data_IF_480903961428
#
_entry.id   IF_480903961428
#
_cell.length_a   1.000
_cell.length_b   1.000
_cell.length_c   1.000
_cell.angle_alpha   90.00
_cell.angle_beta   90.00
_cell.angle_gamma   90.00
#
_symmetry.space_group_name_H-M   'P 1'
#
loop_
_entity.id
_entity.type
_entity.pdbx_description
1 polymer ?
#
# COMPACT_ATOMS: atom_id res chain seq x y z
N UNK A 1 7.55 12.14 -7.95
CA UNK A 1 7.61 10.65 -8.22
C UNK A 1 6.35 10.06 -7.45
N UNK A 2 5.35 9.20 -7.71
CA UNK A 2 4.35 8.78 -7.10
C UNK A 2 4.98 7.25 -6.40
N UNK A 3 4.87 6.32 -5.32
CA UNK A 3 5.28 5.15 -5.11
C UNK A 3 3.90 4.43 -4.37
N UNK A 4 4.41 3.00 -4.05
CA UNK A 4 3.31 2.53 -3.15
C UNK A 4 4.10 0.99 -2.95
N UNK A 5 3.54 0.08 -2.16
CA UNK A 5 4.35 -1.16 -1.50
C UNK A 5 3.66 -1.91 -2.23
N UNK A 6 4.00 -3.19 -2.46
CA UNK A 6 3.05 -4.37 -3.05
C UNK A 6 4.30 -5.42 -2.99
N UNK A 7 3.52 -6.83 -3.32
CA UNK A 7 4.33 -8.29 -3.08
C UNK A 7 5.04 -8.58 -4.15
N UNK A 8 5.08 -8.44 -5.53
CA UNK A 8 5.18 -9.03 -6.74
C UNK A 8 4.69 -10.41 -6.23
N UNK A 9 5.35 -11.76 -6.38
CA UNK A 9 5.21 -12.69 -6.35
C UNK A 9 5.26 -13.42 -4.88
N UNK A 10 4.21 -12.99 -4.33
CA UNK A 10 3.83 -13.35 -2.77
C UNK A 10 4.32 -14.89 -2.18
N UNK A 11 3.73 -16.07 -3.32
CA UNK A 11 3.78 -17.75 -3.12
C UNK A 11 5.03 -18.23 -3.19
N UNK A 12 5.90 -17.33 -4.21
CA UNK A 12 7.43 -17.32 -4.43
C UNK A 12 8.36 -17.15 -3.10
N UNK A 13 8.02 -16.30 -2.57
CA UNK A 13 8.45 -15.41 -1.36
C UNK A 13 8.23 -15.76 0.16
N UNK A 14 6.87 -16.57 0.02
CA UNK A 14 6.27 -16.85 1.56
C UNK A 14 6.17 -15.85 2.13
N UNK A 15 5.95 -14.89 1.55
CA UNK A 15 5.03 -13.35 2.28
C UNK A 15 3.64 -13.45 2.18
N UNK A 16 3.34 -12.41 3.10
CA UNK A 16 1.86 -11.80 2.67
C UNK A 16 2.21 -9.98 2.60
N UNK A 17 1.22 -9.04 1.87
CA UNK A 17 1.41 -7.59 2.20
C UNK A 17 1.72 -7.30 3.27
N UNK A 18 0.82 -7.99 4.54
CA UNK A 18 1.36 -7.55 5.62
C UNK A 18 2.59 -7.71 6.43
N UNK A 19 3.77 -8.33 5.58
CA UNK A 19 5.13 -8.69 6.12
C UNK A 19 5.43 -7.46 5.31
N UNK A 20 5.67 -6.89 4.27
CA UNK A 20 5.76 -5.81 3.29
C UNK A 20 6.19 -4.31 4.28
N UNK A 21 4.31 -4.10 4.91
CA UNK A 21 4.39 -3.03 5.68
C UNK A 21 5.20 -3.19 7.07
N UNK A 22 4.94 -4.60 7.67
CA UNK A 22 5.32 -3.97 9.42
C UNK A 22 6.89 -4.62 9.41
N UNK A 23 7.20 -5.31 8.17
CA UNK A 23 8.60 -5.83 8.85
C UNK A 23 9.81 -5.17 6.74
N UNK A 24 9.42 -5.49 6.47
CA UNK A 24 10.43 -4.62 5.04
C UNK A 24 10.35 -3.21 4.66
N UNK A 25 9.24 -2.98 4.35
CA UNK A 25 9.67 -1.49 4.80
C UNK A 25 9.87 -0.41 5.79
N UNK A 26 9.62 -0.55 7.15
CA UNK A 26 10.39 -0.32 8.32
C UNK A 26 12.04 -0.66 8.12
N UNK A 27 12.27 -1.89 7.93
CA UNK A 27 13.94 -2.40 7.37
C UNK A 27 14.53 -1.34 6.35
N UNK A 28 13.97 -1.26 5.10
CA UNK A 28 14.03 -0.11 4.33
C UNK A 28 14.51 0.84 4.70
N UNK A 29 14.17 1.78 6.17
CA UNK A 29 14.28 2.51 6.81
C UNK A 29 12.86 3.93 6.31
N UNK A 30 11.81 3.31 5.89
CA UNK A 30 10.53 3.81 5.81
C UNK A 30 10.08 4.50 7.22
N UNK A 31 10.03 5.94 7.55
CA UNK A 31 8.94 6.11 8.64
C UNK A 31 7.76 5.83 8.73
N UNK A 32 6.57 5.65 9.58
CA UNK A 32 5.14 5.23 9.84
C UNK A 32 4.20 6.27 8.76
N UNK A 33 5.39 7.87 8.76
CA UNK A 33 4.39 8.42 7.71
C UNK A 33 4.28 8.31 5.97
N UNK A 34 5.74 7.67 5.73
CA UNK A 34 6.58 7.23 4.48
C UNK A 34 5.52 5.69 4.40
N UNK A 35 5.56 5.26 5.04
CA UNK A 35 4.45 4.16 4.84
C UNK A 35 3.26 4.63 4.83
N UNK A 36 2.47 5.25 5.37
CA UNK A 36 1.44 5.44 5.00
C UNK A 36 1.07 6.35 3.73
N UNK A 37 2.03 7.31 3.48
CA UNK A 37 2.02 8.07 2.38
C UNK A 37 1.80 6.85 0.88
N UNK A 38 3.07 5.60 1.20
CA UNK A 38 2.98 4.64 0.07
C UNK A 38 1.85 3.80 0.41
N UNK A 39 0.84 3.59 0.77
CA UNK A 39 -0.15 3.20 0.82
C UNK A 39 -1.41 3.57 0.67
N UNK A 40 -1.70 5.43 0.60
CA UNK A 40 -2.25 6.43 -0.05
C UNK A 40 -2.02 5.81 -1.30
N UNK A 41 -1.15 6.60 -1.90
CA UNK A 41 -0.51 6.07 -3.24
C UNK A 41 -0.78 5.04 -4.05
N UNK A 42 -0.82 3.81 -3.17
CA UNK A 42 -1.45 2.86 -4.05
C UNK A 42 -2.95 2.59 -4.35
N UNK A 43 -3.42 3.52 -3.67
CA UNK A 43 -5.11 3.73 -4.01
C UNK A 43 -5.30 5.41 -5.48
N UNK A 44 -3.75 5.87 -4.94
CA UNK A 44 -4.18 7.12 -6.02
C UNK A 44 -3.81 6.50 -7.52
N UNK A 45 -2.41 5.69 -7.69
CA UNK A 45 -2.53 4.83 -8.72
C UNK A 45 -3.20 3.87 -9.19
N UNK A 46 -4.03 3.15 -8.71
CA UNK A 46 -4.83 1.88 -8.98
C UNK A 46 -5.62 2.69 -10.24
N UNK A 47 -5.75 1.78 -11.05
CA UNK A 47 -6.34 2.11 -12.60
C UNK A 47 -8.33 1.44 -12.34
N UNK A 48 -8.85 2.45 -11.59
CA UNK A 48 -9.79 3.13 -10.93
C UNK A 48 -10.31 4.32 -10.90
N UNK A 49 -11.76 4.49 -11.42
CA UNK A 49 -12.53 5.53 -11.57
C UNK A 49 -12.22 6.45 -10.28
N UNK A 50 -12.35 7.81 -10.47
CA UNK A 50 -11.97 8.42 -9.00
C UNK A 50 -13.42 8.08 -7.92
N UNK A 51 -14.32 7.74 -8.51
CA UNK A 51 -15.53 7.48 -7.36
C UNK A 51 -15.22 6.39 -7.31
N UNK A 52 -14.77 5.28 -7.53
CA UNK A 52 -14.46 3.74 -7.25
C UNK A 52 -13.32 4.44 -5.89
N UNK A 53 -12.07 5.37 -6.34
CA UNK A 53 -11.58 5.40 -5.05
C UNK A 53 -12.40 6.06 -4.31
N UNK A 54 -12.75 7.16 -4.39
CA UNK A 54 -13.61 7.76 -3.20
C UNK A 54 -14.55 6.27 -2.49
N UNK A 55 -15.06 5.43 -2.97
CA UNK A 55 -16.06 4.50 -2.56
C UNK A 55 -14.98 3.92 -1.60
N UNK A 56 -13.83 3.27 -1.82
CA UNK A 56 -12.91 2.57 -1.19
C UNK A 56 -12.91 3.33 0.20
N UNK A 57 -12.19 4.74 0.28
CA UNK A 57 -11.58 5.31 1.44
C UNK A 57 -13.10 5.69 2.24
N UNK A 58 -14.23 5.64 1.50
CA UNK A 58 -15.78 6.10 2.74
C UNK A 58 -15.79 4.73 3.15
N UNK A 59 -15.53 3.33 2.46
CA UNK A 59 -15.83 2.02 3.53
C UNK A 59 -14.96 2.30 4.40
N UNK A 60 -13.43 2.36 4.77
CA UNK A 60 -12.77 2.53 5.60
C UNK A 60 -12.33 3.27 6.31
N UNK A 61 -13.24 4.52 6.00
CA UNK A 61 -13.46 5.36 7.28
C UNK A 61 -14.03 5.18 8.43
N UNK A 62 -14.95 4.12 8.50
CA UNK A 62 -15.93 3.50 9.74
C UNK A 62 -15.01 2.85 10.34
#
# INVERSE_FOLDING_TARGET
MLASINTDDPAVQGIEIEHEYRVAAPQAGLTPAEIRTAQENGLKMAFLSEQEKQALRDKVQG
#
